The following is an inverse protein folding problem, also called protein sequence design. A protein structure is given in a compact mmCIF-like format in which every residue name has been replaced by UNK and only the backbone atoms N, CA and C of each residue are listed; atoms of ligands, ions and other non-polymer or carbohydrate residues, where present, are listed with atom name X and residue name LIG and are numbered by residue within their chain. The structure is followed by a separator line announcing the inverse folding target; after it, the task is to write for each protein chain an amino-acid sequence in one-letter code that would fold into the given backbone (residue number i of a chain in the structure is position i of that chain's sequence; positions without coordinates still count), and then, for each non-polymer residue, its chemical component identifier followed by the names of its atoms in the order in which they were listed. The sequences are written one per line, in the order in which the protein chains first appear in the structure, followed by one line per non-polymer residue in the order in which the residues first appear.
data_IF_826565977917
#
_entry.id   IF_826565977917
#
_cell.length_a   1.000
_cell.length_b   1.000
_cell.length_c   1.000
_cell.angle_alpha   90.00
_cell.angle_beta   90.00
_cell.angle_gamma   90.00
#
_symmetry.space_group_name_H-M   'P 1'
#
loop_
_entity.id
_entity.type
_entity.pdbx_description
1 polymer ?
#
# COMPACT_ATOMS: atom_id res chain seq x y z
N UNK A 1 -1.88 -15.60 -7.93
CA UNK A 1 -1.64 -14.37 -6.97
C UNK A 1 -3.30 -13.52 -7.38
N UNK A 2 -3.94 -13.59 -6.25
CA UNK A 2 -5.51 -13.26 -6.66
C UNK A 2 -5.27 -11.27 -6.49
N UNK A 3 -6.47 -10.91 -6.63
CA UNK A 3 -7.09 -9.34 -6.61
C UNK A 3 -8.61 -9.46 -7.64
N UNK A 4 -9.21 -9.19 -7.15
CA UNK A 4 -10.58 -8.88 -8.46
C UNK A 4 -10.74 -7.70 -8.07
N UNK A 5 -10.60 -6.91 -6.79
CA UNK A 5 -10.87 -5.37 -6.90
C UNK A 5 -9.58 -4.80 -6.82
N UNK A 6 -9.56 -3.12 -6.76
CA UNK A 6 -8.58 -2.27 -6.92
C UNK A 6 -8.05 -1.73 -4.80
N UNK A 7 -7.16 -1.66 -5.16
CA UNK A 7 -6.82 -1.34 -2.75
C UNK A 7 -6.11 -0.51 -2.87
N UNK A 8 -6.14 0.18 -2.16
CA UNK A 8 -4.94 1.47 -1.61
C UNK A 8 -4.73 1.13 -0.43
N UNK A 9 -3.17 1.13 -0.10
CA UNK A 9 -2.52 0.99 1.21
C UNK A 9 -1.54 1.98 1.49
N UNK A 10 -1.31 2.67 2.47
CA UNK A 10 -0.51 3.11 2.80
C UNK A 10 1.22 2.39 4.00
N UNK A 11 1.69 2.31 3.16
CA UNK A 11 3.31 1.48 4.14
C UNK A 11 4.00 2.57 4.47
N UNK A 12 4.49 2.28 5.34
CA UNK A 12 5.26 3.10 6.61
C UNK A 12 6.49 2.20 6.70
N UNK A 13 7.99 2.94 5.98
CA UNK A 13 8.75 2.14 6.13
C UNK A 13 9.65 2.33 7.42
N UNK A 14 10.04 1.15 7.80
CA UNK A 14 10.69 1.09 9.35
C UNK A 14 12.05 1.68 9.22
N UNK A 15 12.84 1.98 8.26
CA UNK A 15 14.37 2.29 8.14
C UNK A 15 14.29 3.92 8.13
N UNK A 16 13.49 4.32 7.66
CA UNK A 16 13.62 5.60 6.87
C UNK A 16 12.48 6.09 7.62
N UNK A 17 11.42 5.77 8.11
CA UNK A 17 10.30 6.26 8.22
C UNK A 17 9.33 7.15 7.36
N UNK A 18 9.64 6.70 6.23
CA UNK A 18 9.22 7.40 4.73
C UNK A 18 7.34 6.54 5.00
N UNK A 19 6.63 7.50 4.59
CA UNK A 19 4.95 6.55 4.24
C UNK A 19 4.97 6.66 2.39
N UNK A 20 4.94 5.66 1.86
CA UNK A 20 4.58 5.99 0.35
C UNK A 20 3.00 5.54 0.57
N UNK A 21 2.32 5.45 -0.83
CA UNK A 21 1.16 4.75 -1.36
C UNK A 21 1.49 3.65 -2.22
N UNK A 22 0.36 2.28 -1.60
CA UNK A 22 0.86 1.39 -2.81
C UNK A 22 -0.44 0.59 -3.02
N UNK A 23 -0.39 0.45 -4.99
CA UNK A 23 -1.36 0.04 -5.06
C UNK A 23 -2.01 -1.61 -5.75
N UNK A 24 -2.74 -2.10 -4.93
CA UNK A 24 -2.78 -2.96 -5.85
C UNK A 24 -4.21 -3.44 -6.51
N UNK A 25 -3.76 -3.71 -7.73
CA UNK A 25 -4.48 -3.54 -9.14
C UNK A 25 -5.16 -5.34 -9.16
N UNK A 26 -6.02 -5.07 -10.56
CA UNK A 26 -7.12 -6.21 -10.74
C UNK A 26 -5.45 -7.35 -11.27
N UNK A 27 -5.78 -8.96 -10.79
CA UNK A 27 -5.57 -10.22 -11.15
C UNK A 27 -6.37 -11.01 -11.59
N UNK A 28 -6.65 -11.78 -12.92
CA UNK A 28 -7.23 -12.94 -12.79
C UNK A 28 -7.59 -14.01 -11.82
N UNK A 29 -8.14 -14.43 -11.50
CA UNK A 29 -8.84 -15.95 -10.87
C UNK A 29 -8.08 -17.14 -11.51
N UNK A 30 -7.49 -17.72 -10.84
CA UNK A 30 -6.95 -19.17 -11.74
C UNK A 30 -8.34 -20.00 -12.33
N UNK A 31 -7.46 -20.30 -13.63
CA UNK A 31 -8.69 -21.08 -14.33
C UNK A 31 -9.26 -21.68 -14.05
N UNK A 32 -11.32 -21.25 -14.30
CA UNK A 32 -12.38 -22.20 -13.82
C UNK A 32 -12.68 -23.29 -14.68
N UNK A 33 -11.88 -23.68 -15.78
CA UNK A 33 -12.27 -24.53 -16.81
C UNK A 33 -11.38 -25.63 -16.41
N UNK A 34 -10.34 -25.32 -16.14
CA UNK A 34 -9.31 -26.12 -15.02
C UNK A 34 -8.96 -26.53 -14.16
N UNK A 35 -10.17 -26.72 -13.41
CA UNK A 35 -10.56 -26.29 -11.80
C UNK A 35 -9.56 -26.94 -11.06
N UNK A 36 -9.19 -26.28 -10.18
CA UNK A 36 -8.37 -26.39 -9.04
C UNK A 36 -8.47 -26.24 -7.44
N UNK A 37 -9.39 -27.00 -6.60
CA UNK A 37 -10.10 -26.46 -5.46
C UNK A 37 -9.14 -26.21 -4.66
N UNK A 38 -8.11 -26.61 -4.34
CA UNK A 38 -7.07 -26.25 -3.56
C UNK A 38 -6.68 -24.97 -3.90
N UNK A 39 -6.13 -24.38 -5.28
CA UNK A 39 -5.72 -22.84 -5.77
C UNK A 39 -6.97 -21.91 -5.36
N UNK A 40 -8.20 -22.27 -6.04
CA UNK A 40 -9.30 -21.56 -5.44
C UNK A 40 -9.50 -21.11 -4.17
N UNK A 41 -9.70 -22.34 -3.51
CA UNK A 41 -10.15 -22.01 -1.75
C UNK A 41 -8.93 -21.03 -1.25
N UNK A 42 -7.84 -21.44 -1.59
CA UNK A 42 -6.13 -20.59 -1.14
C UNK A 42 -6.45 -19.05 -1.20
N UNK A 43 -6.71 -18.90 -2.41
CA UNK A 43 -6.91 -17.70 -3.39
C UNK A 43 -7.51 -16.60 -2.61
N UNK A 44 -9.45 -17.27 -2.69
CA UNK A 44 -10.28 -16.75 -2.11
C UNK A 44 -9.64 -16.07 -0.14
N UNK A 45 -9.18 -17.33 0.88
CA UNK A 45 -8.65 -17.03 2.06
C UNK A 45 -7.62 -15.96 2.22
N UNK A 46 -6.68 -15.90 1.15
CA UNK A 46 -5.98 -15.40 1.34
C UNK A 46 -6.40 -13.16 0.32
N UNK A 47 -7.08 -13.76 -0.50
CA UNK A 47 -8.08 -12.52 -1.08
C UNK A 47 -8.42 -11.68 0.33
N UNK A 48 -9.51 -12.33 0.84
CA UNK A 48 -10.19 -11.65 2.59
C UNK A 48 -8.61 -11.29 3.29
N UNK A 49 -7.60 -11.77 3.53
CA UNK A 49 -6.58 -11.10 4.49
C UNK A 49 -6.06 -9.94 3.54
N UNK A 50 -5.46 -9.68 2.27
CA UNK A 50 -5.29 -8.97 1.71
C UNK A 50 -6.59 -7.43 1.68
N UNK A 51 -7.49 -8.24 1.91
CA UNK A 51 -8.46 -7.21 1.72
C UNK A 51 -8.54 -6.40 3.09
N UNK A 52 -8.69 -6.90 4.02
CA UNK A 52 -8.39 -6.77 5.38
C UNK A 52 -6.64 -5.81 5.93
N UNK A 53 -6.19 -4.89 5.41
CA UNK A 53 -5.20 -4.53 6.03
C UNK A 53 -3.78 -5.55 5.83
N UNK A 54 -4.00 -6.09 4.67
CA UNK A 54 -2.70 -6.90 4.30
C UNK A 54 -2.22 -7.94 5.49
N UNK A 55 -3.52 -8.36 6.59
CA UNK A 55 -3.38 -9.12 7.70
C UNK A 55 -2.55 -10.69 7.43
N UNK A 56 -1.66 -10.90 8.44
CA UNK A 56 -0.24 -12.21 8.19
C UNK A 56 0.07 -12.50 6.83
N UNK A 57 0.12 -10.98 6.42
CA UNK A 57 1.31 -11.00 5.50
C UNK A 57 2.58 -9.46 5.22
N UNK A 58 3.55 -10.69 4.80
CA UNK A 58 4.64 -10.04 4.71
C UNK A 58 4.99 -9.54 3.81
N UNK A 59 5.15 -7.90 4.10
CA UNK A 59 4.69 -7.08 2.66
C UNK A 59 5.90 -6.92 2.55
N UNK A 60 6.68 -6.98 1.16
CA UNK A 60 7.87 -6.91 0.67
C UNK A 60 7.74 -5.43 -0.76
N UNK A 61 8.19 -4.57 -0.24
CA UNK A 61 7.90 -3.78 -1.63
C UNK A 61 9.29 -2.83 -1.83
N UNK A 62 10.08 -1.87 -2.99
CA UNK A 62 10.64 -1.13 -2.92
C UNK A 62 10.40 0.18 -2.07
N UNK A 63 11.38 0.44 -1.45
CA UNK A 63 11.10 2.31 -1.10
C UNK A 63 11.30 2.97 -1.79
N UNK A 64 11.03 4.28 -2.18
CA UNK A 64 11.37 4.85 -3.07
C UNK A 64 12.41 5.94 -2.71
N UNK A 65 12.53 6.33 -1.31
CA UNK A 65 13.33 6.93 -0.55
C UNK A 65 14.91 6.33 0.07
N UNK A 66 14.85 5.21 0.44
CA UNK A 66 15.92 4.44 0.67
C UNK A 66 16.40 3.56 -0.74
N UNK A 67 15.65 3.51 -1.67
CA UNK A 67 15.83 2.64 -3.21
C UNK A 67 16.02 1.41 -2.71
N UNK A 68 15.75 0.69 -2.17
CA UNK A 68 15.67 -0.98 -1.83
C UNK A 68 14.85 -2.00 -1.60
N UNK A 69 14.48 -3.01 -1.89
CA UNK A 69 13.50 -3.88 -1.39
C UNK A 69 13.92 -4.43 -0.64
N UNK A 70 12.90 -4.26 0.71
CA UNK A 70 12.80 -4.84 1.73
C UNK A 70 11.72 -5.53 2.50
N UNK A 71 11.33 -6.16 3.31
CA UNK A 71 9.68 -6.59 4.34
C UNK A 71 9.84 -6.18 5.42
N UNK A 72 10.43 -4.63 6.36
CA UNK A 72 10.48 -4.08 6.95
C UNK A 72 9.27 -3.01 7.23
N UNK A 73 8.04 -3.52 6.47
CA UNK A 73 6.93 -2.29 6.30
C UNK A 73 6.17 -2.40 7.14
N UNK A 74 5.78 -1.41 7.81
CA UNK A 74 4.37 -0.95 8.93
C UNK A 74 3.05 -1.18 7.73
N UNK A 75 2.28 -1.00 7.59
CA UNK A 75 0.63 -1.20 7.14
C UNK A 75 0.23 0.01 7.98
N UNK A 76 -0.13 1.43 7.27
CA UNK A 76 -0.75 2.09 8.49
C UNK A 76 -2.75 2.24 7.59
N UNK A 77 -3.06 2.66 8.73
CA UNK A 77 -4.72 2.79 7.96
C UNK A 77 -5.17 4.19 8.00
N UNK A 78 -6.19 4.37 7.18
CA UNK A 78 -5.85 5.66 6.55
C UNK A 78 -6.22 6.66 7.54
N UNK A 79 -6.74 6.09 8.90
CA UNK A 79 -7.26 7.31 9.70
C UNK A 79 -5.97 7.62 10.47
N UNK A 80 -5.04 6.48 10.93
CA UNK A 80 -3.27 6.78 11.07
C UNK A 80 -2.77 7.52 10.34
N UNK A 81 -2.72 7.45 9.21
CA UNK A 81 -2.13 7.98 8.41
C UNK A 81 -2.56 9.76 8.18
N UNK A 82 -3.85 10.15 8.80
CA UNK A 82 -4.25 11.47 8.71
C UNK A 82 -3.61 12.02 9.52
N UNK A 83 -3.74 11.23 10.88
CA UNK A 83 -3.03 11.72 12.09
C UNK A 83 -1.63 12.02 12.34
N UNK A 84 -0.88 11.44 11.53
CA UNK A 84 0.62 11.41 11.24
C UNK A 84 0.54 12.28 10.31
N UNK A 85 0.38 12.66 9.79
CA UNK A 85 0.36 13.72 8.19
C UNK A 85 -0.09 15.21 9.13
N UNK A 86 -1.54 15.19 9.92
CA UNK A 86 -1.81 16.25 10.26
C UNK A 86 -0.39 16.91 11.24
N UNK A 87 0.11 15.76 12.10
CA UNK A 87 0.96 16.92 13.12
C UNK A 87 2.54 16.25 12.85
N UNK A 88 2.83 16.46 11.07
CA UNK A 88 4.00 16.81 10.46
C UNK A 88 4.22 18.62 10.09
N UNK A 89 5.21 19.18 10.56
CA UNK A 89 5.46 20.20 9.50
C UNK A 89 5.59 20.32 8.27
N UNK A 90 5.21 21.06 7.16
CA UNK A 90 5.43 21.09 5.93
C UNK A 90 6.82 20.57 5.32
N UNK A 91 7.66 20.50 6.12
CA UNK A 91 9.20 20.43 5.90
C UNK A 91 9.03 19.26 5.88
N UNK A 92 8.68 18.20 7.01
CA UNK A 92 8.76 16.92 7.42
C UNK A 92 7.55 16.25 6.13
N UNK A 93 6.51 17.10 5.57
CA UNK A 93 5.77 16.15 4.72
C UNK A 93 6.38 16.31 3.25
N UNK A 94 7.25 17.32 2.65
CA UNK A 94 8.12 16.77 1.26
C UNK A 94 9.24 16.10 1.70
N UNK A 95 10.02 15.46 3.12
CA UNK A 95 10.89 14.73 3.21
C UNK A 95 10.23 13.55 2.94
N UNK A 96 8.90 13.18 4.05
CA UNK A 96 9.09 11.74 4.40
C UNK A 96 7.66 11.44 3.58
N UNK A 97 6.89 12.21 2.85
CA UNK A 97 5.78 11.59 2.00
C UNK A 97 5.77 12.18 0.39
N UNK A 98 5.03 11.61 -0.45
CA UNK A 98 4.99 11.78 -2.10
C UNK A 98 5.35 13.30 -2.47
N UNK A 99 5.73 13.59 -3.25
CA UNK A 99 5.76 14.68 -3.59
C UNK A 99 4.38 15.68 -3.97
N UNK A 100 3.75 15.21 -4.30
CA UNK A 100 2.19 15.96 -4.36
C UNK A 100 1.50 15.87 -2.87
N UNK A 101 2.03 15.05 -1.97
CA UNK A 101 1.46 15.49 -0.39
C UNK A 101 2.21 16.07 0.53
N UNK A 102 3.46 16.76 -0.22
CA UNK A 102 4.05 17.51 0.73
C UNK A 102 3.91 19.18 0.14
N UNK A 103 3.46 19.44 -0.80
CA UNK A 103 3.36 20.69 -1.71
C UNK A 103 1.91 21.32 -1.48
N UNK A 104 1.61 22.39 -0.28
CA UNK A 104 -0.07 22.60 -0.54
C UNK A 104 -0.16 23.62 -1.74
N UNK A 105 0.63 24.05 -2.62
CA UNK A 105 0.42 24.45 -3.97
C UNK A 105 0.02 23.47 -5.18
N UNK A 106 0.13 22.24 -4.69
CA UNK A 106 0.01 21.29 -6.29
C UNK A 106 -1.05 21.43 -6.67
N UNK A 107 -2.33 21.88 -5.58
CA UNK A 107 -3.87 21.96 -5.39
C UNK A 107 -4.09 22.96 -7.15
N UNK A 108 -3.44 23.64 -7.33
CA UNK A 108 -3.93 24.78 -8.30
C UNK A 108 -3.72 24.80 -9.86
N UNK A 109 -3.24 23.83 -10.37
CA UNK A 109 -2.99 22.92 -11.61
C UNK A 109 -3.78 22.12 -12.08
N UNK A 110 -5.06 21.52 -12.27
CA UNK A 110 -5.68 20.76 -13.12
C UNK A 110 -6.84 21.73 -12.89
N UNK A 111 -6.77 22.53 -14.57
CA UNK A 111 -8.10 23.17 -14.62
C UNK A 111 -7.86 22.72 -16.37
#
# INVERSE_FOLDING_TARGET
MSSRFFQKYFFRCEHCKSIQRHAKGYRPIPNPILFDSDAHCRSYHREQRECTGMSGSVVTCRCDKCQRVHSSWGVVDFQEFLDLKESMTPEKRVALLWPSAGNPVAKKMTK
#
